data_IF_216965453881
#
_entry.id   IF_216965453881
#
_cell.length_a   1.000
_cell.length_b   1.000
_cell.length_c   1.000
_cell.angle_alpha   90.00
_cell.angle_beta   90.00
_cell.angle_gamma   90.00
#
_symmetry.space_group_name_H-M   'P 1'
#
loop_
_entity.id
_entity.type
_entity.pdbx_description
1 polymer ?
#
# COMPACT_ATOMS: atom_id res chain seq x y z
N UNK A 1 -2.29 7.50 41.77
CA UNK A 1 -3.46 7.93 40.85
C UNK A 1 -3.08 6.88 39.39
N UNK A 2 -4.07 5.80 39.29
CA UNK A 2 -3.68 4.76 37.94
C UNK A 2 -4.14 5.63 36.76
N UNK A 3 -3.53 5.70 35.78
CA UNK A 3 -3.85 6.77 34.18
C UNK A 3 -5.17 5.66 34.12
N UNK A 4 -6.33 5.90 33.73
CA UNK A 4 -7.51 5.27 33.45
C UNK A 4 -6.91 4.87 32.17
N UNK A 5 -6.35 5.37 31.28
CA UNK A 5 -5.53 5.14 29.83
C UNK A 5 -5.21 3.76 29.59
N UNK A 6 -4.81 2.90 30.68
CA UNK A 6 -3.98 1.79 30.38
C UNK A 6 -4.95 0.62 30.81
N UNK A 7 -6.10 0.82 31.98
CA UNK A 7 -7.14 0.03 31.67
C UNK A 7 -7.74 -0.93 31.03
N UNK A 8 -8.15 0.05 29.31
CA UNK A 8 -8.28 -0.30 28.06
C UNK A 8 -8.63 -1.52 27.32
N UNK A 9 -6.87 -1.41 26.91
CA UNK A 9 -5.66 -2.15 26.19
C UNK A 9 -5.53 -3.74 26.71
N UNK A 10 -6.21 -3.70 28.31
CA UNK A 10 -5.78 -5.53 28.48
C UNK A 10 -6.82 -6.92 28.43
N UNK A 11 -8.21 -6.06 27.47
CA UNK A 11 -8.69 -7.54 27.03
C UNK A 11 -8.04 -7.74 25.63
N UNK A 12 -6.98 -8.49 25.77
CA UNK A 12 -6.43 -9.62 24.63
C UNK A 12 -7.26 -9.45 23.57
N UNK A 13 -7.59 -8.79 22.58
CA UNK A 13 -8.31 -8.26 21.27
C UNK A 13 -8.49 -9.81 20.47
N UNK A 14 -8.75 -10.57 20.64
CA UNK A 14 -9.17 -11.53 19.94
C UNK A 14 -9.83 -11.40 19.27
N UNK A 15 -9.39 -11.73 17.70
CA UNK A 15 -9.81 -11.25 16.45
C UNK A 15 -11.45 -11.51 16.57
N UNK A 16 -12.59 -10.84 15.88
CA UNK A 16 -13.70 -11.64 15.63
C UNK A 16 -13.35 -12.62 15.12
N UNK A 17 -14.55 -13.81 14.93
CA UNK A 17 -14.79 -15.13 14.78
C UNK A 17 -15.32 -14.82 13.75
N UNK A 18 -15.65 -13.99 13.22
CA UNK A 18 -16.13 -13.81 11.41
C UNK A 18 -14.88 -13.48 10.80
N UNK A 19 -14.21 -12.83 11.22
CA UNK A 19 -12.42 -12.46 10.56
C UNK A 19 -11.62 -13.58 11.04
N UNK A 20 -11.65 -14.25 11.61
CA UNK A 20 -11.10 -15.50 11.80
C UNK A 20 -11.29 -16.76 10.70
N UNK A 21 -12.64 -17.19 10.32
CA UNK A 21 -13.26 -17.65 9.23
C UNK A 21 -13.09 -17.03 8.11
N UNK A 22 -12.91 -15.75 7.76
CA UNK A 22 -12.72 -14.75 6.79
C UNK A 22 -11.19 -15.36 6.11
N UNK A 23 -10.53 -14.80 6.74
CA UNK A 23 -8.70 -15.23 6.89
C UNK A 23 -8.58 -16.70 6.77
N UNK A 24 -9.26 -17.78 7.00
CA UNK A 24 -8.68 -18.52 7.27
C UNK A 24 -9.54 -19.13 5.62
N UNK A 25 -10.52 -18.99 5.11
CA UNK A 25 -11.02 -19.31 4.05
C UNK A 25 -10.24 -18.51 3.07
N UNK A 26 -9.84 -17.13 3.18
CA UNK A 26 -9.12 -16.69 2.18
C UNK A 26 -6.95 -16.99 2.04
N UNK A 27 -6.70 -17.79 3.02
CA UNK A 27 -5.49 -18.54 3.11
C UNK A 27 -5.40 -19.84 2.50
N UNK A 28 -7.19 -20.48 1.94
CA UNK A 28 -7.45 -21.50 1.55
C UNK A 28 -7.56 -21.24 -0.17
N UNK A 29 -7.79 -20.08 -0.04
CA UNK A 29 -7.79 -19.34 -1.70
C UNK A 29 -6.93 -19.27 -2.56
N UNK A 30 -5.95 -18.74 -2.04
CA UNK A 30 -4.63 -18.17 -1.58
C UNK A 30 -3.54 -19.44 -2.14
N UNK A 31 -3.76 -20.40 -1.14
CA UNK A 31 -3.39 -21.86 -1.98
C UNK A 31 -3.83 -22.76 -2.70
N UNK A 32 -4.66 -22.27 -3.41
CA UNK A 32 -5.67 -22.56 -4.65
C UNK A 32 -6.20 -24.13 -4.19
N UNK A 33 -6.79 -24.48 -3.41
CA UNK A 33 -7.25 -25.21 -2.30
C UNK A 33 -8.80 -25.52 -3.69
N UNK A 34 -9.34 -24.03 -3.65
CA UNK A 34 -10.53 -23.69 -4.78
C UNK A 34 -9.75 -22.98 -5.87
N UNK A 35 -9.85 -23.78 -7.07
CA UNK A 35 -9.26 -22.80 -8.32
C UNK A 35 -10.62 -21.96 -8.78
N UNK A 36 -9.96 -20.80 -9.35
CA UNK A 36 -10.81 -19.84 -9.55
C UNK A 36 -11.90 -20.59 -10.64
N UNK A 37 -13.36 -20.36 -11.00
CA UNK A 37 -14.70 -21.12 -11.45
C UNK A 37 -15.00 -22.18 -10.24
N UNK A 38 -14.60 -22.46 -9.46
CA UNK A 38 -15.10 -23.71 -8.73
C UNK A 38 -15.56 -23.28 -7.56
N UNK A 39 -17.03 -24.26 -7.13
CA UNK A 39 -17.56 -24.16 -6.04
C UNK A 39 -16.72 -23.83 -4.78
N UNK A 40 -16.70 -23.48 -3.77
CA UNK A 40 -16.47 -23.42 -2.36
C UNK A 40 -17.71 -24.00 -1.23
N UNK A 41 -17.25 -24.52 -0.22
CA UNK A 41 -18.50 -25.25 0.41
C UNK A 41 -19.52 -24.49 1.06
N UNK A 42 -20.80 -25.19 0.91
CA UNK A 42 -21.91 -24.51 1.65
C UNK A 42 -21.91 -23.99 2.61
N UNK A 43 -22.19 -23.06 2.96
CA UNK A 43 -22.76 -22.44 4.45
C UNK A 43 -22.74 -22.84 5.62
N UNK A 44 -23.23 -24.38 5.53
CA UNK A 44 -23.94 -25.70 6.80
C UNK A 44 -22.40 -26.51 6.82
N UNK A 45 -21.86 -26.99 5.78
CA UNK A 45 -20.56 -27.39 5.27
C UNK A 45 -19.83 -26.63 6.30
N UNK A 46 -19.10 -25.38 6.15
CA UNK A 46 -18.51 -24.27 6.75
C UNK A 46 -19.03 -24.06 7.87
N UNK A 47 -19.81 -24.21 8.42
CA UNK A 47 -20.58 -24.22 10.10
C UNK A 47 -20.26 -25.12 10.69
N UNK A 48 -20.32 -26.53 10.45
CA UNK A 48 -19.82 -27.64 10.42
C UNK A 48 -18.30 -27.97 11.02
N UNK A 49 -17.20 -27.43 10.07
CA UNK A 49 -16.33 -27.63 9.84
C UNK A 49 -15.35 -26.35 10.48
N UNK A 50 -16.24 -25.34 11.10
CA UNK A 50 -15.31 -24.14 11.75
C UNK A 50 -15.95 -24.04 13.44
N UNK A 51 -16.99 -24.95 13.33
CA UNK A 51 -18.27 -24.61 14.44
C UNK A 51 -18.21 -23.22 15.18
N UNK A 52 -19.20 -22.97 14.13
CA UNK A 52 -19.48 -21.35 14.33
C UNK A 52 -20.72 -20.84 13.68
N UNK A 53 -21.36 -20.02 14.30
CA UNK A 53 -22.73 -19.01 13.19
C UNK A 53 -22.67 -19.17 11.87
N UNK A 54 -24.31 -19.14 11.79
CA UNK A 54 -24.41 -19.33 10.75
C UNK A 54 -24.24 -17.40 9.52
N UNK A 55 -24.67 -16.55 11.10
CA UNK A 55 -23.91 -14.96 10.70
C UNK A 55 -22.94 -15.00 10.81
N UNK A 56 -21.59 -15.87 11.65
CA UNK A 56 -20.39 -15.70 11.49
C UNK A 56 -19.99 -16.08 10.46
N UNK A 57 -20.36 -17.28 9.85
CA UNK A 57 -19.95 -17.82 8.38
C UNK A 57 -20.42 -16.52 7.28
N UNK A 58 -21.85 -15.71 7.26
CA UNK A 58 -21.84 -14.98 6.35
C UNK A 58 -21.08 -14.16 6.07
N UNK A 59 -21.18 -13.76 7.47
CA UNK A 59 -20.45 -11.92 7.76
C UNK A 59 -18.85 -12.14 6.89
N UNK A 60 -17.73 -13.52 7.23
CA UNK A 60 -16.67 -13.66 6.51
C UNK A 60 -17.10 -14.23 5.52
N UNK A 61 -17.96 -14.44 4.70
CA UNK A 61 -17.90 -14.50 2.85
C UNK A 61 -18.61 -13.21 2.34
N UNK A 62 -19.45 -12.15 3.10
CA UNK A 62 -19.72 -10.90 2.39
C UNK A 62 -18.69 -10.48 2.65
N UNK A 63 -17.37 -10.49 3.18
CA UNK A 63 -16.29 -9.91 3.37
C UNK A 63 -15.50 -10.11 2.04
N UNK A 64 -15.22 -11.34 1.57
CA UNK A 64 -14.58 -12.03 0.50
C UNK A 64 -15.43 -12.25 -0.84
N UNK A 65 -16.42 -11.79 -0.75
CA UNK A 65 -17.37 -11.26 -1.76
C UNK A 65 -16.95 -9.52 -2.39
N UNK A 66 -16.87 -9.10 -0.96
CA UNK A 66 -16.44 -7.86 -0.97
C UNK A 66 -15.20 -7.42 -1.95
N UNK A 67 -13.84 -8.26 -1.42
CA UNK A 67 -12.66 -8.19 -2.00
C UNK A 67 -12.82 -9.06 -3.63
N UNK A 68 -14.24 -9.37 -4.04
CA UNK A 68 -13.93 -10.05 -5.29
C UNK A 68 -13.33 -10.94 -5.63
N UNK A 69 -13.39 -11.95 -4.70
CA UNK A 69 -12.54 -13.00 -4.58
C UNK A 69 -13.55 -14.35 -5.03
N UNK A 70 -14.71 -14.22 -4.57
CA UNK A 70 -16.24 -15.16 -4.35
C UNK A 70 -17.40 -14.12 -5.43
N UNK A 71 -18.28 -15.50 -5.94
CA UNK A 71 -19.30 -14.57 -6.04
C UNK A 71 -20.79 -15.47 -5.83
N UNK A 72 -21.49 -15.55 -5.06
CA UNK A 72 -23.25 -15.95 -4.37
C UNK A 72 -24.18 -16.19 -5.47
N UNK A 73 -24.18 -17.25 -5.90
CA UNK A 73 -25.58 -17.38 -7.17
C UNK A 73 -26.61 -18.23 -6.41
N UNK A 74 -27.35 -17.18 -6.20
CA UNK A 74 -28.75 -17.93 -5.82
C UNK A 74 -28.95 -19.67 -6.87
N UNK A 75 -29.49 -20.24 -4.88
CA UNK A 75 -29.60 -21.66 -5.05
C UNK A 75 -28.19 -22.68 -6.28
N UNK A 76 -27.62 -22.11 -6.60
CA UNK A 76 -26.29 -22.38 -7.35
C UNK A 76 -25.34 -22.73 -6.23
N UNK A 77 -24.94 -21.82 -5.38
CA UNK A 77 -23.99 -21.83 -4.50
C UNK A 77 -23.05 -20.77 -4.52
N UNK A 78 -21.89 -20.86 -3.92
CA UNK A 78 -20.88 -19.94 -3.64
C UNK A 78 -19.29 -20.29 -4.58
N UNK A 79 -18.99 -19.10 -5.54
CA UNK A 79 -18.05 -19.88 -6.65
C UNK A 79 -17.05 -18.77 -6.27
N UNK A 80 -15.30 -19.23 -6.73
CA UNK A 80 -14.03 -18.47 -6.76
C UNK A 80 -14.35 -17.86 -8.02
N UNK A 81 -13.86 -16.45 -7.79
CA UNK A 81 -13.90 -15.53 -9.22
C UNK A 81 -12.42 -14.96 -9.32
N UNK A 82 -12.13 -14.67 -7.75
CA UNK A 82 -11.09 -13.87 -7.96
C UNK A 82 -9.65 -14.56 -7.19
N UNK A 83 -8.44 -14.32 -7.81
CA UNK A 83 -6.99 -15.04 -7.65
C UNK A 83 -6.36 -14.08 -6.96
N UNK A 84 -6.35 -14.63 -5.50
CA UNK A 84 -5.81 -13.99 -4.50
C UNK A 84 -4.20 -13.95 -4.89
N UNK A 85 -3.65 -14.38 -5.69
CA UNK A 85 -2.03 -14.38 -6.56
C UNK A 85 -1.91 -12.89 -6.98
N UNK A 86 -2.98 -12.86 -7.45
CA UNK A 86 -3.45 -11.12 -8.85
C UNK A 86 -3.52 -9.77 -7.59
N UNK A 87 -3.01 -10.26 -6.17
CA UNK A 87 -3.27 -8.86 -5.44
C UNK A 87 -2.28 -8.35 -5.34
N UNK A 88 -0.46 -9.19 -5.73
CA UNK A 88 0.45 -8.22 -5.79
C UNK A 88 1.15 -7.61 -7.09
N UNK A 89 0.07 -6.98 -7.70
CA UNK A 89 -0.16 -6.26 -9.40
C UNK A 89 0.95 -5.06 -9.12
N UNK A 90 1.33 -4.72 -8.11
CA UNK A 90 2.05 -3.33 -7.50
C UNK A 90 4.01 -3.79 -7.36
N UNK A 91 4.42 -3.96 -8.54
CA UNK A 91 6.12 -3.98 -8.61
C UNK A 91 6.75 -2.72 -7.95
N UNK A 92 7.64 -3.31 -7.50
CA UNK A 92 8.61 -1.97 -6.70
C UNK A 92 9.63 -2.77 -7.09
N UNK A 93 10.16 -2.35 -8.45
CA UNK A 93 11.39 -1.94 -9.37
C UNK A 93 12.71 -2.01 -8.32
N UNK A 94 13.96 -2.57 -8.39
CA UNK A 94 15.21 -2.05 -7.82
C UNK A 94 16.33 -1.05 -8.53
N UNK A 95 15.79 -0.64 -9.59
CA UNK A 95 16.52 -0.18 -11.06
C UNK A 95 15.06 1.24 -11.31
N UNK A 96 15.72 2.40 -11.64
CA UNK A 96 15.05 3.57 -12.05
C UNK A 96 14.03 3.44 -13.18
N UNK A 97 15.25 3.46 -14.22
CA UNK A 97 14.44 2.99 -15.27
C UNK A 97 12.59 2.02 -15.62
N UNK A 98 13.15 0.84 -15.02
CA UNK A 98 12.26 -0.12 -14.71
C UNK A 98 10.75 0.70 -13.53
N UNK A 99 11.49 1.58 -12.43
CA UNK A 99 10.72 2.29 -11.46
C UNK A 99 9.77 2.91 -12.76
N UNK A 100 10.46 4.07 -13.33
CA UNK A 100 10.07 4.73 -14.62
C UNK A 100 8.43 4.18 -15.23
N UNK A 101 9.18 3.29 -15.93
CA UNK A 101 8.06 2.56 -17.15
C UNK A 101 7.11 1.59 -16.09
N UNK A 102 7.23 1.14 -14.97
CA UNK A 102 6.11 0.57 -13.72
C UNK A 102 4.85 2.27 -14.04
N UNK A 103 5.55 3.21 -12.96
CA UNK A 103 4.62 4.23 -12.58
C UNK A 103 3.87 4.56 -14.08
N UNK A 104 4.66 4.65 -15.30
CA UNK A 104 3.37 5.23 -16.20
C UNK A 104 2.28 4.22 -16.78
N UNK A 105 2.75 2.67 -16.44
CA UNK A 105 2.28 1.85 -17.27
C UNK A 105 0.65 1.61 -15.97
N UNK A 106 0.80 2.28 -14.89
CA UNK A 106 -0.26 2.52 -13.79
C UNK A 106 -1.32 3.02 -14.11
N UNK A 107 -1.30 4.08 -14.76
CA UNK A 107 -2.39 4.95 -15.23
C UNK A 107 -3.06 5.35 -13.87
N UNK A 108 -2.28 6.15 -13.31
CA UNK A 108 -2.90 6.58 -11.75
C UNK A 108 -3.55 7.75 -11.97
N UNK A 109 -4.51 7.91 -11.43
CA UNK A 109 -5.24 8.95 -10.72
C UNK A 109 -4.95 9.49 -9.54
N UNK A 110 -4.59 10.92 -9.42
CA UNK A 110 -3.93 11.32 -7.83
C UNK A 110 -4.96 12.17 -7.44
N UNK A 111 -5.14 12.53 -6.55
CA UNK A 111 -6.23 12.87 -5.39
C UNK A 111 -5.06 13.30 -4.48
N UNK A 112 -4.75 14.92 -4.58
CA UNK A 112 -4.26 15.67 -3.69
C UNK A 112 -5.18 15.97 -1.97
N UNK A 113 -4.27 16.16 -0.85
CA UNK A 113 -4.94 16.22 0.29
C UNK A 113 -4.29 17.31 0.68
N UNK A 114 -2.95 17.72 0.13
CA UNK A 114 -2.50 19.13 0.07
C UNK A 114 -0.95 18.85 -0.30
N UNK A 115 -0.74 20.36 0.39
CA UNK A 115 0.67 21.01 -0.25
C UNK A 115 1.18 22.07 0.17
N UNK A 116 2.94 22.79 -0.02
CA UNK A 116 3.00 23.23 0.39
C UNK A 116 4.68 23.85 0.33
N UNK A 117 4.87 25.00 1.16
CA UNK A 117 6.60 24.72 1.74
C UNK A 117 6.95 24.69 3.00
N UNK A 118 7.42 24.06 3.48
CA UNK A 118 8.81 23.62 4.83
C UNK A 118 9.26 22.88 4.95
N UNK A 119 9.81 22.90 6.08
CA UNK A 119 11.03 21.97 6.59
C UNK A 119 10.56 20.54 6.15
N UNK A 120 11.93 19.28 5.67
CA UNK A 120 11.66 17.78 5.61
C UNK A 120 11.54 17.73 7.13
N UNK A 121 10.71 16.79 7.16
CA UNK A 121 10.48 15.58 8.61
C UNK A 121 11.41 14.82 9.03
N UNK A 122 12.16 15.16 10.49
CA UNK A 122 13.23 14.70 10.87
C UNK A 122 13.11 13.00 10.62
N UNK A 123 12.40 12.24 10.57
CA UNK A 123 12.14 10.54 10.37
C UNK A 123 11.97 10.61 9.27
N UNK A 124 12.08 11.04 8.10
CA UNK A 124 12.49 10.85 6.85
C UNK A 124 14.26 10.70 6.58
N UNK A 125 15.22 11.66 7.21
CA UNK A 125 16.42 11.12 6.59
C UNK A 125 16.89 11.04 7.80
N UNK A 126 16.39 11.64 9.46
CA UNK A 126 17.28 10.66 10.71
C UNK A 126 17.96 11.81 11.33
N UNK A 127 17.89 13.29 10.29
CA UNK A 127 18.73 14.44 10.77
C UNK A 127 17.93 15.78 10.17
N UNK A 128 17.81 17.05 10.71
CA UNK A 128 17.29 18.34 10.38
C UNK A 128 18.18 19.00 8.89
N UNK A 129 17.81 19.19 7.99
CA UNK A 129 18.21 19.80 7.28
C UNK A 129 17.76 21.12 6.87
N UNK A 130 18.77 21.94 6.56
CA UNK A 130 18.66 23.77 6.55
C UNK A 130 18.22 23.93 5.44
N UNK A 131 17.90 23.28 4.22
CA UNK A 131 17.21 23.45 2.89
C UNK A 131 15.33 23.74 3.16
N UNK A 132 14.87 23.95 2.69
CA UNK A 132 13.29 24.40 2.12
C UNK A 132 12.99 23.62 1.26
N UNK A 133 11.76 23.00 1.51
CA UNK A 133 11.07 21.67 0.71
C UNK A 133 9.66 22.13 0.33
N UNK A 134 9.20 22.22 -0.94
CA UNK A 134 8.12 21.90 -1.37
C UNK A 134 7.61 20.57 -1.21
N UNK A 135 6.48 21.06 -0.83
CA UNK A 135 5.78 19.22 -0.52
C UNK A 135 4.21 18.92 -0.84
N UNK A 136 3.97 17.75 -1.16
CA UNK A 136 2.86 17.24 -1.83
C UNK A 136 2.40 16.30 -1.54
N UNK A 137 1.08 15.55 -0.59
CA UNK A 137 0.51 15.01 -0.32
C UNK A 137 -0.69 14.09 -0.75
N UNK A 138 -0.73 13.07 -1.76
CA UNK A 138 -1.72 12.13 -2.33
C UNK A 138 -1.83 11.45 -2.04
N UNK A 139 -2.77 10.96 -2.45
CA UNK A 139 -3.28 9.73 -2.65
C UNK A 139 -3.68 8.83 -3.86
N UNK A 140 -3.23 7.80 -4.60
CA UNK A 140 -3.07 7.76 -6.27
C UNK A 140 -3.89 5.99 -6.05
N UNK A 141 -4.84 6.06 -7.09
CA UNK A 141 -5.49 5.60 -7.38
C UNK A 141 -5.75 4.56 -9.00
N UNK A 142 -5.04 3.12 -9.10
CA UNK A 142 -5.65 2.76 -10.46
C UNK A 142 -6.60 1.90 -10.21
N UNK A 143 -7.04 1.42 -11.50
CA UNK A 143 -8.65 1.26 -11.55
C UNK A 143 -9.38 1.23 -10.73
N UNK A 144 -9.68 2.33 -9.89
CA UNK A 144 -10.31 3.14 -8.88
C UNK A 144 -9.73 2.50 -7.20
N UNK A 145 -8.72 1.56 -7.27
CA UNK A 145 -8.26 1.01 -6.27
C UNK A 145 -7.03 1.99 -5.33
N UNK A 146 -7.16 2.66 -4.27
CA UNK A 146 -6.52 3.60 -3.36
C UNK A 146 -4.94 2.44 -3.08
N UNK A 147 -4.21 2.57 -4.14
CA UNK A 147 -3.17 1.87 -3.75
C UNK A 147 -1.81 2.59 -3.80
N UNK A 148 -1.73 3.57 -3.15
CA UNK A 148 -0.68 4.54 -2.66
C UNK A 148 -1.24 5.87 -1.69
N UNK A 149 -0.74 6.30 -0.56
CA UNK A 149 -0.72 7.58 0.20
C UNK A 149 1.12 7.89 -0.12
N UNK A 150 1.13 8.81 -0.63
CA UNK A 150 2.85 9.21 -0.56
C UNK A 150 2.52 10.87 -0.56
N UNK A 151 3.28 10.96 0.83
CA UNK A 151 4.38 12.25 1.01
C UNK A 151 5.51 12.91 0.63
N UNK A 152 5.41 13.71 -0.73
CA UNK A 152 6.93 14.05 -1.44
C UNK A 152 7.60 15.64 -1.02
N UNK A 153 8.87 15.37 -0.97
CA UNK A 153 9.27 16.77 -0.60
C UNK A 153 10.29 16.73 -1.86
N UNK A 154 10.71 18.23 -2.41
CA UNK A 154 11.60 18.36 -3.40
C UNK A 154 12.21 19.52 -2.86
N UNK A 155 13.42 19.59 -3.29
CA UNK A 155 14.06 21.11 -2.87
C UNK A 155 13.64 22.14 -3.65
N UNK A 156 13.28 23.26 -2.78
CA UNK A 156 11.99 24.41 -2.91
C UNK A 156 12.64 24.93 -4.44
N UNK A 157 13.96 25.18 -4.51
CA UNK A 157 15.02 25.93 -5.49
C UNK A 157 14.66 25.09 -6.80
N UNK A 158 14.80 23.57 -6.66
CA UNK A 158 14.16 22.52 -7.91
C UNK A 158 12.94 22.87 -8.57
N UNK A 159 11.84 22.84 -7.54
CA UNK A 159 10.42 22.64 -7.33
C UNK A 159 9.96 23.97 -8.05
N UNK A 160 10.51 25.27 -7.75
CA UNK A 160 10.57 26.41 -8.19
C UNK A 160 10.30 26.25 -9.73
N UNK A 161 11.16 25.57 -10.19
CA UNK A 161 11.88 25.26 -11.99
C UNK A 161 10.86 24.08 -12.06
N UNK A 162 10.26 23.07 -11.87
CA UNK A 162 9.17 22.16 -12.47
C UNK A 162 7.91 22.55 -12.12
N UNK A 163 7.50 23.38 -11.79
CA UNK A 163 6.45 23.74 -11.85
C UNK A 163 5.46 24.70 -13.05
N UNK A 164 3.87 24.30 -13.54
CA UNK A 164 3.27 23.31 -12.72
C UNK A 164 3.32 21.97 -12.73
N UNK A 165 4.05 21.20 -13.37
CA UNK A 165 4.23 19.58 -13.74
C UNK A 165 4.54 18.91 -12.56
N UNK A 166 5.18 19.44 -11.41
CA UNK A 166 4.95 18.52 -9.91
C UNK A 166 3.56 18.46 -9.43
N UNK A 167 2.53 19.43 -9.52
CA UNK A 167 1.38 19.56 -9.36
C UNK A 167 0.33 18.60 -9.97
N UNK A 168 0.67 17.81 -11.19
CA UNK A 168 -0.21 17.84 -12.12
C UNK A 168 -0.14 16.28 -12.61
N UNK A 169 1.27 15.96 -12.35
CA UNK A 169 1.99 14.58 -12.98
C UNK A 169 3.02 13.95 -11.41
N UNK A 170 2.77 12.70 -11.66
CA UNK A 170 3.62 12.27 -10.34
C UNK A 170 4.70 13.02 -10.74
N UNK A 171 5.33 13.28 -9.29
CA UNK A 171 6.86 13.85 -8.95
C UNK A 171 8.26 13.25 -9.51
N UNK A 172 8.11 11.68 -9.72
CA UNK A 172 8.94 11.04 -10.44
C UNK A 172 9.34 11.05 -11.61
N UNK A 173 8.04 11.10 -12.42
CA UNK A 173 8.11 11.25 -13.64
C UNK A 173 8.57 12.60 -14.73
N UNK A 174 8.21 13.39 -13.74
CA UNK A 174 8.75 15.22 -13.86
C UNK A 174 10.20 14.83 -13.70
N UNK A 175 10.57 14.49 -12.79
CA UNK A 175 11.86 14.97 -12.31
C UNK A 175 12.53 13.79 -13.83
N UNK A 176 12.44 12.85 -14.05
CA UNK A 176 12.84 12.21 -14.94
C UNK A 176 12.71 12.48 -16.43
N UNK A 177 11.97 13.86 -16.58
CA UNK A 177 11.70 14.06 -18.33
C UNK A 177 12.43 15.70 -17.62
N UNK A 178 12.45 16.23 -16.78
CA UNK A 178 12.75 17.94 -16.99
C UNK A 178 13.92 17.61 -16.01
N UNK A 179 14.43 16.95 -14.69
CA UNK A 179 15.31 17.03 -14.28
C UNK A 179 16.61 15.82 -14.01
N UNK A 180 16.54 15.26 -15.17
CA UNK A 180 17.17 13.63 -14.92
C UNK A 180 18.48 13.78 -14.67
N UNK A 181 19.29 15.26 -14.87
CA UNK A 181 20.71 15.48 -14.13
C UNK A 181 20.40 15.19 -12.57
N UNK A 182 20.01 15.73 -11.74
CA UNK A 182 19.70 16.00 -10.76
C UNK A 182 19.61 14.62 -9.98
N UNK A 183 19.41 13.41 -10.66
CA UNK A 183 19.46 12.22 -9.92
C UNK A 183 20.38 11.30 -10.27
N UNK A 184 21.41 11.13 -9.28
CA UNK A 184 22.62 10.99 -9.23
C UNK A 184 22.85 9.73 -8.36
N UNK A 185 22.88 9.70 -6.91
CA UNK A 185 22.49 8.83 -6.09
C UNK A 185 20.68 8.25 -5.15
N UNK A 186 20.04 6.94 -5.39
CA UNK A 186 18.85 7.14 -4.96
C UNK A 186 19.27 5.83 -3.75
N UNK A 187 18.61 6.20 -2.71
CA UNK A 187 18.34 5.47 -1.55
C UNK A 187 16.95 4.76 -0.92
N UNK A 188 16.70 3.43 -1.03
CA UNK A 188 15.35 3.61 -1.20
C UNK A 188 15.09 2.29 0.27
N UNK A 189 14.27 2.81 1.14
CA UNK A 189 14.32 1.47 2.20
C UNK A 189 12.99 1.54 2.69
N UNK A 190 12.69 0.26 2.96
CA UNK A 190 11.16 -0.42 2.97
C UNK A 190 11.32 -0.99 4.23
N UNK A 191 10.03 -0.62 4.72
CA UNK A 191 9.84 -1.08 6.37
C UNK A 191 8.62 -1.58 5.89
N UNK A 192 7.84 -3.12 6.76
CA UNK A 192 6.65 -3.27 7.08
C UNK A 192 6.05 -2.33 8.15
N UNK A 193 4.97 -2.13 7.84
CA UNK A 193 4.32 -1.38 9.77
C UNK A 193 2.76 -1.87 9.38
N UNK A 194 2.01 -1.41 10.09
CA UNK A 194 0.51 -1.83 10.45
C UNK A 194 -0.26 -0.47 10.32
N UNK A 195 -1.33 -0.39 9.28
CA UNK A 195 -2.00 0.53 8.94
C UNK A 195 -2.78 1.54 10.55
N UNK A 196 -2.64 2.33 10.79
CA UNK A 196 -3.17 3.36 11.57
C UNK A 196 -4.81 3.93 11.24
N UNK A 197 -5.32 4.79 11.77
CA UNK A 197 -6.48 4.95 11.10
C UNK A 197 -6.62 6.33 9.93
N UNK A 198 -5.74 6.88 10.34
CA UNK A 198 -5.48 7.76 8.77
C UNK A 198 -4.91 7.14 7.99
N UNK A 199 -4.30 6.13 7.74
CA UNK A 199 -3.49 5.24 6.54
C UNK A 199 -4.95 4.17 5.88
N UNK A 200 -5.88 3.94 7.25
CA UNK A 200 -6.92 2.93 6.82
C UNK A 200 -7.83 3.70 6.17
N UNK A 201 -7.84 4.91 5.96
CA UNK A 201 -9.13 5.76 6.19
C UNK A 201 -8.84 6.03 4.38
N UNK A 202 -7.27 6.87 4.47
CA UNK A 202 -6.57 6.89 3.07
C UNK A 202 -7.16 6.26 1.86
N UNK A 203 -6.39 5.18 2.48
CA UNK A 203 -6.48 3.73 1.34
C UNK A 203 -7.48 3.05 1.49
N UNK A 204 -8.65 3.55 1.79
CA UNK A 204 -9.78 2.54 2.13
C UNK A 204 -9.53 0.90 2.22
N UNK A 205 -8.73 0.68 4.03
CA UNK A 205 -8.50 -0.51 4.35
C UNK A 205 -8.53 -0.44 5.90
N UNK A 206 -8.33 -1.84 6.07
CA UNK A 206 -8.72 -2.09 7.70
C UNK A 206 -7.56 -1.69 8.38
N UNK A 207 -7.96 -1.03 9.83
CA UNK A 207 -6.87 -0.86 10.93
C UNK A 207 -6.08 -1.99 11.37
N UNK A 208 -4.71 -1.63 11.43
CA UNK A 208 -4.21 -2.73 12.10
C UNK A 208 -3.67 -3.55 10.59
N UNK A 209 -4.06 -4.12 9.73
CA UNK A 209 -3.27 -4.62 8.34
C UNK A 209 -2.01 -4.05 7.38
N UNK A 210 -1.11 -4.66 7.10
CA UNK A 210 -0.18 -4.50 6.94
C UNK A 210 0.26 -4.11 5.49
N UNK A 211 1.22 -2.66 5.63
CA UNK A 211 1.46 -1.73 4.79
C UNK A 211 3.00 -1.90 4.94
N UNK A 212 3.36 -1.60 3.40
CA UNK A 212 4.98 -1.24 3.25
C UNK A 212 5.45 0.29 3.17
N UNK A 213 5.82 0.79 4.18
CA UNK A 213 6.21 2.11 3.98
C UNK A 213 7.88 2.04 3.54
N UNK A 214 8.11 3.15 2.33
CA UNK A 214 9.17 3.18 1.68
C UNK A 214 9.53 4.37 1.38
N UNK A 215 10.83 4.90 2.09
CA UNK A 215 11.33 5.84 2.06
C UNK A 215 12.26 6.01 0.92
N UNK A 216 12.08 7.32 0.27
CA UNK A 216 13.37 7.10 -0.87
C UNK A 216 14.04 8.63 -0.63
N UNK A 217 15.26 8.38 -1.22
CA UNK A 217 16.02 9.67 -1.09
C UNK A 217 16.55 9.57 -2.37
N UNK A 218 16.60 10.62 -3.06
CA UNK A 218 17.04 11.28 -4.06
C UNK A 218 18.54 12.19 -3.90
N UNK A 219 19.34 11.99 -4.20
CA UNK A 219 20.27 13.18 -3.75
C UNK A 219 21.39 13.40 -5.34
N UNK A 220 21.58 14.40 -5.75
CA UNK A 220 22.51 14.95 -7.00
C UNK A 220 23.92 14.82 -6.83
N UNK A 221 25.05 15.28 -7.73
CA UNK A 221 26.13 14.81 -7.99
C UNK A 221 26.79 15.84 -6.65
N UNK A 222 26.31 17.01 -6.37
CA UNK A 222 26.86 18.37 -5.38
C UNK A 222 26.76 17.02 -3.59
N UNK A 223 25.76 15.94 -3.89
CA UNK A 223 25.41 15.29 -2.49
C UNK A 223 24.16 16.30 -1.67
N UNK A 224 23.58 16.91 -2.53
CA UNK A 224 22.48 18.11 -2.09
C UNK A 224 20.98 16.91 -2.07
N UNK A 225 20.41 16.76 -1.25
CA UNK A 225 18.73 16.33 -1.04
C UNK A 225 17.90 17.10 -1.52
N UNK A 226 17.79 16.53 -3.31
CA UNK A 226 17.15 17.15 -4.23
C UNK A 226 15.59 16.29 -4.01
N UNK A 227 15.23 15.56 -3.60
CA UNK A 227 14.02 15.09 -3.79
C UNK A 227 13.83 13.34 -2.14
N UNK A 228 12.83 13.53 -1.54
CA UNK A 228 12.58 12.82 -0.26
C UNK A 228 11.01 12.54 -0.77
N UNK A 229 10.68 11.23 -0.42
CA UNK A 229 9.33 11.04 -0.20
C UNK A 229 8.83 9.46 0.82
N UNK A 230 7.87 9.75 1.53
CA UNK A 230 7.34 8.17 2.19
C UNK A 230 6.33 8.20 1.57
N UNK A 231 6.00 6.88 0.91
CA UNK A 231 5.05 6.33 0.32
C UNK A 231 5.03 5.14 0.82
N UNK A 232 3.08 4.84 1.27
CA UNK A 232 2.50 4.16 1.63
C UNK A 232 1.98 2.89 0.94
N UNK A 233 2.20 1.78 1.04
CA UNK A 233 1.53 0.80 -0.09
C UNK A 233 0.74 -0.24 0.52
N UNK A 234 -0.23 -0.95 0.58
CA UNK A 234 -1.23 -2.01 1.04
C UNK A 234 -0.30 -2.92 0.89
N UNK A 235 -0.05 -3.52 1.57
CA UNK A 235 1.18 -4.97 1.57
C UNK A 235 0.30 -5.73 0.49
N UNK A 236 -1.22 -5.74 0.64
CA UNK A 236 -1.49 -7.13 -0.43
C UNK A 236 -1.21 -6.70 -1.67
N UNK A 237 -0.84 -5.36 -2.06
CA UNK A 237 -0.28 -5.00 -3.72
C UNK A 237 0.86 -5.21 -4.02
N UNK A 238 1.80 -5.61 -3.49
CA UNK A 238 3.01 -5.40 -3.33
C UNK A 238 4.19 -6.39 -3.29
N UNK A 239 4.85 -6.23 -4.21
CA UNK A 239 5.69 -7.02 -4.14
C UNK A 239 7.29 -6.70 -4.53
N UNK A 240 8.73 -7.23 -4.55
CA UNK A 240 9.67 -6.78 -4.54
C UNK A 240 10.39 -8.55 -5.25
N UNK A 241 11.24 -8.02 -6.82
CA UNK A 241 11.68 -9.23 -6.91
C UNK A 241 12.94 -8.67 -7.57
N UNK A 242 13.70 -9.40 -7.09
CA UNK A 242 15.20 -9.15 -7.07
C UNK A 242 16.32 -10.41 -7.60
N UNK A 243 16.65 -10.40 -8.44
CA UNK A 243 18.00 -11.42 -8.89
C UNK A 243 19.57 -11.35 -7.76
N UNK A 244 19.68 -12.39 -7.66
CA UNK A 244 21.16 -12.39 -6.62
C UNK A 244 21.72 -13.17 -7.43
N UNK A 245 22.86 -12.35 -7.61
CA UNK A 245 24.46 -12.72 -8.21
C UNK A 245 25.36 -13.48 -7.39
N UNK A 246 25.32 -14.47 -7.17
CA UNK A 246 26.95 -15.21 -6.65
C UNK A 246 28.09 -13.63 -6.41
N UNK A 247 28.11 -13.55 -5.36
CA UNK A 247 29.69 -12.50 -5.35
C UNK A 247 31.00 -13.30 -5.96
N UNK A 248 31.72 -12.89 -6.64
CA UNK A 248 33.04 -12.49 -7.45
C UNK A 248 34.25 -13.07 -6.21
#
# INVERSE_FOLDING_TARGET
>A
MVDPTRSSLRKQSKLPLSLKVKYTLRARLERGEWPVGTRIPTLEELMQEYGVSRATVRAALDELEHEGLIERTRGKGTFVIGDVAQDHWLMLPTNWDALIEHLTRLDSVMVELGNGLGALPIEITGQSLPDEYWWTSRVNYADGVAYSLNTVYVLNTLAQTLQPELSQEPVLLVLNRLAREQIHTIRQTLTVRVADADLARHLNMDIGMPVVRVIRLIVNRANQLVYAAQVFYPAKYLSIQTELTPGL
#
